data_IF_706387134200
#
_entry.id   IF_706387134200
#
_cell.length_a   1.000
_cell.length_b   1.000
_cell.length_c   1.000
_cell.angle_alpha   90.00
_cell.angle_beta   90.00
_cell.angle_gamma   90.00
#
_symmetry.space_group_name_H-M   'P 1'
#
loop_
_entity.id
_entity.type
_entity.pdbx_description
1 polymer ?
#
# COMPACT_ATOMS: atom_id res chain seq x y z
N UNK A 1 8.13 -7.36 -8.11
CA UNK A 1 8.67 -5.55 -8.19
C UNK A 1 10.09 -5.85 -7.33
N UNK A 2 11.25 -5.47 -7.86
CA UNK A 2 12.61 -5.51 -7.52
C UNK A 2 12.55 -4.27 -7.15
N UNK A 3 12.27 -3.45 -7.39
CA UNK A 3 12.65 -1.75 -6.07
C UNK A 3 11.84 -0.79 -6.69
N UNK A 4 11.71 0.37 -6.14
CA UNK A 4 11.00 1.48 -6.43
C UNK A 4 9.91 2.09 -5.98
N UNK A 5 8.91 2.62 -6.54
CA UNK A 5 7.57 3.03 -5.94
C UNK A 5 6.52 3.00 -6.46
N UNK A 6 5.13 2.28 -6.45
CA UNK A 6 4.07 2.37 -7.83
C UNK A 6 3.14 2.82 -6.34
N UNK A 7 2.14 3.76 -7.13
CA UNK A 7 1.15 4.06 -6.50
C UNK A 7 -0.13 3.70 -7.22
N UNK A 8 -1.27 3.51 -6.83
CA UNK A 8 -2.67 3.05 -7.24
C UNK A 8 -3.29 3.93 -6.93
N UNK A 9 -3.90 5.12 -7.74
CA UNK A 9 -4.68 6.49 -6.67
C UNK A 9 -6.03 6.03 -7.10
N UNK A 10 -6.86 4.97 -7.47
CA UNK A 10 -8.24 4.07 -7.37
C UNK A 10 -8.09 2.64 -7.15
N UNK A 11 -9.55 2.50 -7.52
CA UNK A 11 -9.43 0.74 -7.17
C UNK A 11 -8.81 -0.43 -7.67
N UNK A 12 -8.37 -1.56 -7.22
CA UNK A 12 -7.73 -2.56 -7.48
C UNK A 12 -8.80 -3.54 -6.74
N UNK A 13 -8.50 -5.04 -8.04
CA UNK A 13 -9.34 -6.29 -7.50
C UNK A 13 -8.58 -7.22 -6.89
N UNK A 14 -7.12 -6.83 -6.79
CA UNK A 14 -6.59 -7.52 -5.85
C UNK A 14 -5.33 -7.81 -5.58
N UNK A 15 -4.75 -7.84 -4.27
CA UNK A 15 -2.79 -7.53 -4.61
C UNK A 15 -2.88 -9.26 -4.67
N UNK A 16 -1.11 -8.64 -4.69
CA UNK A 16 -0.30 -10.33 -4.44
C UNK A 16 0.10 -10.05 -2.79
N UNK A 17 0.09 -11.75 -2.63
CA UNK A 17 0.36 -11.95 -1.28
C UNK A 17 2.17 -11.83 -0.80
N UNK A 18 2.80 -11.55 -1.70
CA UNK A 18 4.03 -11.34 -1.38
C UNK A 18 4.02 -10.02 -1.27
N UNK A 19 3.15 -9.02 -0.95
CA UNK A 19 3.09 -7.79 -0.81
C UNK A 19 2.66 -7.52 0.66
N UNK A 20 3.30 -7.28 1.64
CA UNK A 20 2.82 -6.74 3.24
C UNK A 20 2.73 -6.03 3.18
N UNK A 21 1.54 -5.23 4.03
CA UNK A 21 1.10 -4.08 4.44
C UNK A 21 2.09 -3.78 5.91
N UNK A 22 2.52 -2.97 5.62
CA UNK A 22 3.81 -1.90 5.87
C UNK A 22 3.16 -0.99 7.18
N UNK A 23 2.14 0.05 6.65
CA UNK A 23 1.60 1.07 7.39
C UNK A 23 0.13 1.56 6.55
N UNK A 24 -0.46 2.58 7.32
CA UNK A 24 -1.30 3.46 6.75
C UNK A 24 -0.82 5.04 6.85
N UNK A 25 -0.50 5.61 5.63
CA UNK A 25 -0.35 7.34 5.71
C UNK A 25 -1.41 8.00 5.33
N UNK A 26 -1.65 8.97 6.24
CA UNK A 26 -2.83 10.08 6.28
C UNK A 26 -2.55 10.58 4.41
N UNK A 27 -1.35 10.69 3.95
CA UNK A 27 -0.80 12.12 2.74
C UNK A 27 0.42 10.98 2.08
N UNK A 28 0.41 10.70 0.97
CA UNK A 28 1.75 10.84 0.09
C UNK A 28 2.23 11.86 -0.15
N UNK A 29 3.35 11.84 -0.59
CA UNK A 29 3.98 12.78 -1.44
C UNK A 29 5.12 11.89 -2.71
N UNK A 30 4.91 11.90 -3.74
CA UNK A 30 5.85 11.06 -4.84
C UNK A 30 6.23 12.16 -5.84
N UNK A 31 7.60 12.29 -5.92
CA UNK A 31 8.30 13.26 -7.04
C UNK A 31 7.74 14.57 -7.18
N UNK A 32 7.34 15.19 -5.85
CA UNK A 32 6.71 16.53 -5.61
C UNK A 32 5.60 16.77 -6.08
N UNK A 33 4.79 16.10 -6.42
CA UNK A 33 3.15 15.88 -6.54
C UNK A 33 2.83 15.40 -5.24
N UNK A 34 1.16 16.52 -4.50
CA UNK A 34 1.37 15.84 -2.97
C UNK A 34 0.02 14.43 -3.55
N UNK A 35 -0.07 13.75 -2.86
CA UNK A 35 -1.78 13.41 -2.80
C UNK A 35 -2.68 13.32 -1.20
N UNK A 36 -3.52 14.15 -0.70
CA UNK A 36 -3.99 14.48 0.06
C UNK A 36 -4.97 13.31 0.54
N UNK A 37 -5.18 12.21 0.32
CA UNK A 37 -5.90 11.29 0.87
C UNK A 37 -5.08 10.30 1.02
N UNK A 38 -5.41 9.04 2.15
CA UNK A 38 -4.76 8.23 3.10
C UNK A 38 -4.67 7.03 2.03
N UNK A 39 -3.47 6.14 2.25
CA UNK A 39 -2.71 5.18 1.55
C UNK A 39 -1.97 4.17 2.54
N UNK A 40 -2.80 2.93 1.88
CA UNK A 40 -2.25 1.74 2.46
C UNK A 40 -0.74 1.47 1.70
N UNK A 41 0.29 1.08 2.65
CA UNK A 41 1.77 1.10 2.08
C UNK A 41 2.04 -0.16 2.40
N UNK A 42 2.73 -0.49 1.59
CA UNK A 42 3.17 -1.90 1.20
C UNK A 42 4.15 -2.38 0.84
N UNK A 43 4.84 -3.43 1.71
CA UNK A 43 6.55 -3.86 1.14
C UNK A 43 6.00 -5.00 0.36
N UNK A 44 7.29 -5.49 -0.39
CA UNK A 44 7.43 -6.54 -1.40
C UNK A 44 8.13 -6.28 -3.08
N UNK A 45 8.10 -7.11 -3.69
CA UNK A 45 7.72 -8.30 -3.36
C UNK A 45 8.96 -9.03 -2.97
N UNK A 46 8.41 -9.86 -1.84
CA UNK A 46 9.41 -10.43 -1.34
C UNK A 46 9.83 -11.92 -2.05
N UNK A 47 9.51 -12.01 -3.23
CA UNK A 47 9.87 -13.26 -3.56
C UNK A 47 10.82 -12.40 -5.00
N UNK A 48 11.16 -11.36 -4.76
CA UNK A 48 12.29 -10.51 -5.60
C UNK A 48 13.04 -9.80 -4.83
N UNK A 49 13.35 -9.95 -3.25
CA UNK A 49 14.04 -9.02 -2.66
C UNK A 49 13.45 -8.00 -1.16
N UNK A 50 12.27 -7.72 -1.53
CA UNK A 50 11.37 -7.25 -0.66
C UNK A 50 11.74 -5.45 -0.69
N UNK A 51 12.08 -5.02 -2.00
CA UNK A 51 12.66 -3.63 -2.18
C UNK A 51 11.85 -2.37 -2.29
N UNK A 52 10.68 -3.26 -2.95
CA UNK A 52 9.73 -2.12 -3.73
C UNK A 52 8.47 -1.74 -2.65
N UNK A 53 8.13 -0.27 -2.85
CA UNK A 53 7.40 0.19 -2.26
C UNK A 53 5.88 0.07 -3.00
N UNK A 54 4.73 -0.44 -2.77
CA UNK A 54 3.15 -0.23 -3.49
C UNK A 54 2.07 0.47 -2.84
N UNK A 55 2.19 1.56 -3.24
CA UNK A 55 0.78 2.38 -2.28
C UNK A 55 -0.69 2.69 -2.90
N UNK A 56 -1.41 1.87 -1.92
CA UNK A 56 -2.89 1.85 -2.54
C UNK A 56 -3.62 2.92 -2.17
N UNK A 57 -4.35 3.82 -2.45
CA UNK A 57 -5.47 4.44 -2.63
C UNK A 57 -6.21 3.32 -1.17
N UNK A 58 -6.54 4.32 0.00
CA UNK A 58 -7.36 3.32 1.30
C UNK A 58 -8.86 3.91 0.84
N UNK A 59 -9.08 4.56 0.90
CA UNK A 59 -10.62 4.96 0.50
C UNK A 59 -10.92 4.23 -0.66
N UNK A 60 -10.09 4.06 -2.03
CA UNK A 60 -10.60 3.34 -3.17
C UNK A 60 -11.11 1.74 -2.78
N UNK A 61 -10.60 1.10 -1.86
CA UNK A 61 -10.28 0.18 -1.77
C UNK A 61 -10.52 -0.30 -0.29
N UNK A 62 -11.17 0.31 0.46
CA UNK A 62 -11.74 -0.02 1.77
C UNK A 62 -11.78 -1.32 2.52
N UNK A 63 -12.83 -2.50 1.36
CA UNK A 63 -13.45 -3.59 1.46
C UNK A 63 -11.83 -4.38 1.38
N UNK A 64 -11.11 -4.21 0.89
CA UNK A 64 -10.04 -5.01 0.57
C UNK A 64 -9.10 -4.83 1.86
N UNK A 65 -8.96 -3.70 2.25
CA UNK A 65 -7.87 -3.56 3.35
C UNK A 65 -7.92 -3.59 4.54
N UNK A 66 -9.41 -3.10 4.92
CA UNK A 66 -9.82 -3.19 5.75
C UNK A 66 -9.64 -4.65 6.62
N UNK A 67 -9.54 -5.52 6.59
CA UNK A 67 -9.23 -7.17 6.88
C UNK A 67 -7.77 -6.77 7.45
N UNK A 68 -6.92 -6.44 6.56
CA UNK A 68 -5.12 -6.26 6.83
C UNK A 68 -5.18 -5.30 7.51
N UNK A 69 -5.75 -4.34 8.33
CA UNK A 69 -5.64 -3.00 9.00
C UNK A 69 -5.84 -3.81 10.72
N UNK A 70 -6.44 -4.83 10.62
CA UNK A 70 -6.61 -5.13 12.16
C UNK A 70 -5.20 -6.07 12.40
N UNK A 71 -4.52 -6.20 11.82
CA UNK A 71 -3.42 -6.68 12.13
C UNK A 71 -2.38 -6.09 12.56
N UNK A 72 -2.56 -4.64 12.43
CA UNK A 72 -1.55 -3.80 12.90
C UNK A 72 -1.99 -2.87 14.11
N UNK A 73 -3.43 -3.09 13.84
CA UNK A 73 -3.68 -2.39 15.64
C UNK A 73 -3.79 -3.15 17.21
N UNK A 74 -3.23 -4.42 16.91
CA UNK A 74 -2.35 -5.63 17.93
C UNK A 74 -3.91 -5.50 19.62
N UNK A 75 -5.07 -5.91 19.00
CA UNK A 75 -6.11 -6.08 19.71
C UNK A 75 -6.54 -7.71 19.74
#
# INVERSE_FOLDING_TARGET
MAGGRIVIGGAVKSLLPSFYLDSIAPSIKVKKIPFDKPFAIFIGDVTVLGRGFLQVSYEDNKDLLEPLTYVLSGE
#
